data_IF_878480390041
#
_entry.id   IF_878480390041
#
_cell.length_a   1.000
_cell.length_b   1.000
_cell.length_c   1.000
_cell.angle_alpha   90.00
_cell.angle_beta   90.00
_cell.angle_gamma   90.00
#
_symmetry.space_group_name_H-M   'P 1'
#
loop_
_entity.id
_entity.type
_entity.pdbx_description
1 polymer ?
#
# COMPACT_ATOMS: atom_id res chain seq x y z
N UNK A 1 -27.03 33.34 0.85
CA UNK A 1 -27.57 32.31 -0.63
C UNK A 1 -26.28 32.78 -0.82
N UNK A 2 -25.56 31.51 -0.77
CA UNK A 2 -23.67 31.72 -1.83
C UNK A 2 -23.61 30.26 -2.49
N UNK A 3 -24.14 30.64 -3.67
CA UNK A 3 -24.13 29.58 -4.69
C UNK A 3 -22.67 29.67 -5.14
N UNK A 4 -22.22 27.98 -4.09
CA UNK A 4 -20.74 27.70 -4.85
C UNK A 4 -21.27 27.23 -6.33
N UNK A 5 -20.80 28.08 -7.68
CA UNK A 5 -20.78 27.56 -8.74
C UNK A 5 -19.36 26.59 -8.79
N UNK A 6 -19.56 25.41 -8.78
CA UNK A 6 -18.91 24.53 -9.49
C UNK A 6 -18.95 25.02 -10.71
N UNK A 7 -17.43 25.61 -10.73
CA UNK A 7 -17.25 25.79 -12.36
C UNK A 7 -16.64 24.14 -12.30
N UNK A 8 -17.55 23.52 -13.53
CA UNK A 8 -16.95 22.54 -14.55
C UNK A 8 -16.02 22.96 -15.41
N UNK A 9 -14.42 23.13 -14.76
CA UNK A 9 -13.37 23.17 -15.84
C UNK A 9 -13.53 21.77 -16.68
N UNK A 10 -13.66 22.09 -17.83
CA UNK A 10 -13.46 21.29 -19.18
C UNK A 10 -11.78 21.29 -19.00
N UNK A 11 -11.59 19.50 -18.79
CA UNK A 11 -10.38 19.13 -18.86
C UNK A 11 -9.58 18.27 -20.13
N UNK A 12 -9.04 19.52 -20.74
CA UNK A 12 -9.33 19.30 -22.35
C UNK A 12 -7.26 19.38 -22.85
N UNK A 13 -7.19 19.88 -22.13
CA UNK A 13 -5.67 20.84 -22.21
C UNK A 13 -4.55 19.61 -21.50
N UNK A 14 -3.38 19.21 -21.66
CA UNK A 14 -2.31 19.15 -20.57
C UNK A 14 -2.44 20.06 -19.86
N UNK A 15 -2.26 21.40 -19.75
CA UNK A 15 -1.95 22.13 -18.12
C UNK A 15 -3.02 21.79 -17.37
N UNK A 16 -4.21 21.79 -17.82
CA UNK A 16 -5.49 21.50 -16.63
C UNK A 16 -5.86 20.21 -16.06
N UNK A 17 -4.96 19.62 -16.81
CA UNK A 17 -4.97 17.83 -16.45
C UNK A 17 -3.50 17.98 -15.87
N UNK A 18 -2.85 18.52 -15.50
CA UNK A 18 -1.64 19.17 -14.65
C UNK A 18 -1.76 19.56 -13.59
N UNK A 19 -2.54 20.72 -13.65
CA UNK A 19 -3.37 21.42 -12.48
C UNK A 19 -4.11 20.41 -11.85
N UNK A 20 -5.05 19.51 -12.12
CA UNK A 20 -5.71 18.88 -11.55
C UNK A 20 -4.61 17.80 -10.79
N UNK A 21 -3.66 17.35 -11.31
CA UNK A 21 -2.88 16.45 -10.66
C UNK A 21 -2.00 16.87 -9.42
N UNK A 22 -1.29 17.85 -10.13
CA UNK A 22 -1.15 19.44 -8.59
C UNK A 22 -1.83 19.28 -7.47
N UNK A 23 -2.91 19.64 -7.73
CA UNK A 23 -4.00 19.63 -6.28
C UNK A 23 -4.44 18.05 -5.93
N UNK A 24 -4.32 17.02 -6.03
CA UNK A 24 -4.73 15.81 -6.00
C UNK A 24 -3.32 15.10 -5.22
N UNK A 25 -2.30 15.64 -5.41
CA UNK A 25 -0.66 15.43 -5.02
C UNK A 25 -0.52 16.00 -3.72
N UNK A 26 -1.27 17.87 -3.74
CA UNK A 26 -0.93 18.03 -2.60
C UNK A 26 -1.57 17.41 -0.87
N UNK A 27 -2.59 16.57 -1.65
CA UNK A 27 -3.32 16.14 -0.18
C UNK A 27 -2.90 14.27 -0.48
N UNK A 28 -2.72 13.85 -1.12
CA UNK A 28 -2.01 12.56 -1.11
C UNK A 28 -0.82 12.57 -1.78
N UNK A 29 -0.31 10.92 -1.49
CA UNK A 29 1.05 10.43 -2.15
C UNK A 29 0.74 9.09 -2.61
N UNK A 30 0.36 9.48 -4.18
CA UNK A 30 -0.13 7.75 -5.31
C UNK A 30 0.82 7.60 -5.64
N UNK A 31 0.87 6.21 -6.06
CA UNK A 31 1.86 5.64 -7.04
C UNK A 31 1.23 6.03 -8.54
N UNK A 32 2.41 6.20 -9.67
CA UNK A 32 2.29 6.65 -10.86
C UNK A 32 0.50 6.28 -11.58
N UNK A 33 0.67 4.61 -11.68
CA UNK A 33 -0.64 4.13 -11.84
C UNK A 33 -1.96 4.34 -11.08
N UNK A 34 -1.87 4.76 -9.83
CA UNK A 34 -2.80 5.41 -9.12
C UNK A 34 -3.00 6.56 -9.38
N UNK A 35 -2.08 7.61 -9.17
CA UNK A 35 -2.50 8.82 -9.91
C UNK A 35 -3.10 8.76 -11.73
N UNK A 36 -2.51 8.18 -12.44
CA UNK A 36 -3.10 7.79 -13.79
C UNK A 36 -4.66 7.45 -13.92
N UNK A 37 -5.09 6.10 -13.34
CA UNK A 37 -6.55 6.14 -12.75
C UNK A 37 -7.47 7.46 -12.23
N UNK A 38 -6.79 7.93 -11.37
CA UNK A 38 -7.48 8.78 -10.94
C UNK A 38 -7.65 10.07 -11.95
N UNK A 39 -6.84 10.83 -12.58
CA UNK A 39 -7.04 11.72 -13.65
C UNK A 39 -7.57 11.13 -14.61
N UNK A 40 -7.26 9.65 -15.14
CA UNK A 40 -8.36 9.42 -16.13
C UNK A 40 -9.78 9.09 -15.99
N UNK A 41 -10.58 8.64 -14.79
CA UNK A 41 -11.85 8.99 -14.55
C UNK A 41 -12.38 10.50 -14.40
N UNK A 42 -11.55 11.34 -14.26
CA UNK A 42 -11.78 13.02 -13.75
C UNK A 42 -11.86 13.53 -14.81
N UNK A 43 -11.03 13.05 -16.07
CA UNK A 43 -11.11 13.48 -17.23
C UNK A 43 -12.38 12.97 -18.08
N UNK A 44 -12.65 11.70 -17.93
CA UNK A 44 -14.00 11.12 -18.60
C UNK A 44 -15.08 11.50 -18.15
N UNK A 45 -15.25 11.68 -16.44
CA UNK A 45 -16.70 12.18 -16.02
C UNK A 45 -17.17 13.36 -16.23
N UNK A 46 -15.90 14.53 -16.52
CA UNK A 46 -16.07 15.83 -17.23
C UNK A 46 -16.15 16.44 -19.05
N UNK A 47 -16.26 15.42 -19.56
CA UNK A 47 -16.27 15.53 -21.12
C UNK A 47 -17.82 14.54 -21.82
N UNK A 48 -18.37 15.35 -22.11
CA UNK A 48 -19.66 14.87 -22.61
C UNK A 48 -18.93 14.37 -23.99
N UNK A 49 -18.48 12.94 -24.01
CA UNK A 49 -18.87 12.12 -25.09
C UNK A 49 -18.07 12.41 -26.66
N UNK A 50 -16.72 13.27 -26.68
CA UNK A 50 -16.56 14.10 -27.91
C UNK A 50 -15.05 13.35 -28.22
N UNK A 51 -14.21 13.03 -26.76
CA UNK A 51 -12.46 12.84 -27.29
C UNK A 51 -12.73 11.65 -27.26
N UNK A 52 -11.50 11.05 -27.52
CA UNK A 52 -11.22 9.69 -28.35
C UNK A 52 -9.86 9.15 -26.58
N UNK A 53 -10.52 8.23 -26.17
CA UNK A 53 -9.93 7.79 -24.68
C UNK A 53 -8.39 7.60 -24.94
N UNK A 54 -8.14 6.95 -26.36
CA UNK A 54 -6.60 6.84 -26.60
C UNK A 54 -5.98 8.69 -26.66
N UNK A 55 -6.66 9.65 -26.95
CA UNK A 55 -5.53 10.79 -26.42
C UNK A 55 -5.87 11.15 -25.36
N UNK A 56 -7.10 11.28 -24.20
CA UNK A 56 -6.44 11.34 -23.13
C UNK A 56 -5.77 10.63 -22.68
N UNK A 57 -5.56 9.40 -22.57
CA UNK A 57 -4.09 8.66 -22.29
C UNK A 57 -3.23 9.18 -22.31
N UNK A 58 -2.79 9.68 -23.89
CA UNK A 58 -1.53 10.62 -24.36
C UNK A 58 -1.44 11.72 -23.78
N UNK A 59 -2.00 12.56 -23.33
CA UNK A 59 -1.67 14.01 -22.37
C UNK A 59 -1.62 13.18 -21.19
N UNK A 60 -2.21 12.57 -20.40
CA UNK A 60 -2.24 12.00 -18.97
C UNK A 60 -0.92 11.85 -19.10
N UNK A 61 0.07 10.96 -19.70
CA UNK A 61 1.13 10.45 -19.73
C UNK A 61 2.38 11.61 -20.20
N UNK A 62 2.40 12.44 -20.57
CA UNK A 62 2.90 13.65 -20.86
C UNK A 62 3.00 14.35 -18.99
N UNK A 63 1.88 14.48 -18.67
CA UNK A 63 2.03 15.05 -17.51
C UNK A 63 2.24 14.07 -16.40
N UNK A 64 2.52 12.76 -16.55
CA UNK A 64 2.80 11.79 -15.33
C UNK A 64 4.46 11.77 -15.98
N UNK A 65 4.82 11.78 -17.19
CA UNK A 65 6.49 12.01 -17.26
C UNK A 65 7.36 13.15 -16.59
N UNK A 66 6.32 14.48 -17.08
CA UNK A 66 7.33 15.46 -16.05
C UNK A 66 6.99 16.04 -15.27
N UNK A 67 5.85 14.97 -14.16
CA UNK A 67 6.11 15.17 -13.15
C UNK A 67 6.47 13.83 -12.46
N UNK A 68 7.05 13.15 -12.89
CA UNK A 68 8.09 12.06 -12.40
C UNK A 68 9.45 13.06 -12.88
N UNK A 69 9.89 13.38 -13.99
CA UNK A 69 11.52 14.32 -14.41
C UNK A 69 11.27 15.27 -13.33
N UNK A 70 10.54 15.99 -12.78
CA UNK A 70 10.32 16.83 -11.73
C UNK A 70 10.83 16.17 -9.78
N UNK A 71 10.80 15.02 -9.95
CA UNK A 71 10.66 13.89 -8.64
C UNK A 71 9.27 14.07 -7.62
N UNK A 72 8.62 15.15 -8.62
CA UNK A 72 7.51 15.35 -7.73
C UNK A 72 6.29 14.06 -7.83
N UNK A 73 6.41 13.35 -8.35
CA UNK A 73 5.77 11.79 -8.59
C UNK A 73 7.08 10.59 -8.35
N UNK A 74 6.94 9.67 -7.49
CA UNK A 74 8.16 9.20 -7.34
C UNK A 74 7.66 7.70 -7.12
N UNK A 75 7.89 7.00 -7.42
CA UNK A 75 6.93 5.06 -7.07
C UNK A 75 8.15 4.65 -6.07
N UNK A 76 9.22 4.85 -6.05
CA UNK A 76 10.49 4.41 -5.20
C UNK A 76 9.96 4.76 -3.64
N UNK A 77 9.90 6.06 -3.70
CA UNK A 77 9.49 6.66 -2.55
C UNK A 77 8.05 6.24 -1.59
N UNK A 78 7.08 6.08 -2.99
CA UNK A 78 5.78 5.75 -2.54
C UNK A 78 6.02 4.14 -1.63
N UNK A 79 6.99 3.39 -2.81
CA UNK A 79 6.84 1.64 -2.07
C UNK A 79 7.89 1.56 -0.90
N UNK A 80 8.58 2.50 -0.55
CA UNK A 80 9.25 2.90 0.40
C UNK A 80 8.00 3.16 2.12
N UNK A 81 7.76 4.19 1.53
CA UNK A 81 6.74 4.47 2.55
C UNK A 81 5.41 3.68 2.61
N UNK A 82 5.05 2.84 1.63
CA UNK A 82 3.85 2.11 2.03
C UNK A 82 4.50 0.67 2.67
N UNK A 83 5.93 0.31 2.16
CA UNK A 83 6.24 -1.03 2.77
C UNK A 83 6.48 -0.71 4.52
N UNK A 84 6.74 0.05 4.74
CA UNK A 84 7.19 0.67 6.24
C UNK A 84 6.06 0.53 7.23
N UNK A 85 4.57 1.42 6.05
CA UNK A 85 3.44 1.71 7.05
C UNK A 85 3.13 0.14 7.51
N UNK A 86 3.12 -0.59 5.96
CA UNK A 86 2.55 -2.03 6.35
C UNK A 86 3.60 -3.15 7.10
N UNK A 87 4.74 -2.88 7.46
CA UNK A 87 5.62 -3.92 8.03
C UNK A 87 4.74 -3.32 9.70
N UNK A 88 4.59 -2.04 9.89
CA UNK A 88 4.63 -1.24 11.21
C UNK A 88 2.53 -1.73 11.87
N UNK A 89 2.30 -2.02 10.65
CA UNK A 89 0.89 -2.87 10.80
C UNK A 89 0.49 -4.28 10.89
N UNK A 90 2.34 -5.00 10.44
CA UNK A 90 1.90 -6.17 10.86
C UNK A 90 1.62 -7.18 9.28
N UNK A 91 2.04 -6.40 8.64
CA UNK A 91 1.59 -7.66 7.34
C UNK A 91 2.77 -8.15 7.24
N UNK A 92 2.96 -8.89 5.87
CA UNK A 92 4.00 -10.18 5.91
C UNK A 92 4.29 -9.09 4.13
N UNK A 93 5.59 -9.97 4.10
CA UNK A 93 6.36 -9.18 2.76
C UNK A 93 5.73 -9.55 1.75
N UNK A 94 4.77 -10.58 1.66
CA UNK A 94 4.17 -11.26 0.60
C UNK A 94 2.90 -10.54 0.47
N UNK A 95 2.17 -10.10 1.78
CA UNK A 95 1.01 -8.93 1.38
C UNK A 95 1.53 -7.52 0.65
N UNK A 96 2.99 -7.22 1.25
CA UNK A 96 3.68 -5.96 0.37
C UNK A 96 4.14 -5.84 -0.92
N UNK A 97 4.17 -7.06 -1.41
CA UNK A 97 4.36 -7.09 -3.02
C UNK A 97 3.33 -7.32 -3.27
N UNK A 98 2.33 -8.16 -3.21
CA UNK A 98 1.11 -8.03 -3.50
C UNK A 98 0.58 -6.91 -3.93
N UNK A 99 0.19 -5.81 -2.66
CA UNK A 99 -0.42 -4.63 -2.67
C UNK A 99 0.94 -3.50 -3.38
N UNK A 100 1.98 -3.32 -3.96
CA UNK A 100 2.55 -2.97 -4.22
C UNK A 100 2.45 -3.46 -6.06
N UNK A 101 2.51 -4.71 -6.51
CA UNK A 101 2.24 -5.01 -7.79
C UNK A 101 0.88 -4.34 -8.48
N UNK A 102 0.10 -4.31 -7.69
CA UNK A 102 -1.51 -3.70 -7.64
C UNK A 102 -1.64 -2.34 -7.55
N UNK A 103 -0.63 -1.59 -7.43
CA UNK A 103 -0.53 -0.07 -7.22
C UNK A 103 0.78 0.41 -8.45
N UNK A 104 0.85 -0.97 -9.61
CA UNK A 104 1.71 -0.89 -10.86
C UNK A 104 2.68 -0.23 -10.63
N UNK A 105 3.61 -0.43 -9.12
CA UNK A 105 5.17 -0.75 -8.80
C UNK A 105 5.60 -1.76 -10.03
N UNK A 106 6.76 -1.46 -10.94
CA UNK A 106 7.43 -2.15 -11.75
C UNK A 106 8.15 -3.43 -10.89
N UNK A 107 8.46 -4.56 -11.77
CA UNK A 107 9.12 -5.55 -10.73
C UNK A 107 10.37 -5.48 -10.19
N UNK A 108 11.43 -4.57 -11.05
CA UNK A 108 12.29 -4.14 -10.43
C UNK A 108 12.40 -3.58 -9.04
N UNK A 109 11.63 -2.44 -9.13
CA UNK A 109 11.35 -1.52 -8.45
C UNK A 109 10.94 -2.71 -6.79
N UNK A 110 10.15 -3.35 -7.24
CA UNK A 110 9.37 -4.17 -6.06
C UNK A 110 10.63 -5.28 -5.09
N UNK A 111 11.25 -5.83 -6.32
CA UNK A 111 12.72 -6.74 -5.86
C UNK A 111 13.34 -5.81 -5.00
N UNK A 112 13.90 -4.42 -5.35
CA UNK A 112 14.45 -3.57 -4.60
C UNK A 112 14.61 -3.11 -3.20
N UNK A 113 12.92 -2.70 -3.15
CA UNK A 113 12.40 -2.64 -1.82
C UNK A 113 11.93 -3.84 -0.92
N UNK A 114 12.07 -5.04 -1.65
CA UNK A 114 12.20 -6.36 -0.53
C UNK A 114 13.11 -6.76 -0.25
N UNK A 115 14.48 -6.23 -0.78
CA UNK A 115 15.81 -6.75 -0.60
C UNK A 115 16.21 -6.12 0.56
N UNK A 116 15.78 -4.44 0.45
CA UNK A 116 15.97 -3.41 1.39
C UNK A 116 15.72 -3.69 2.78
N UNK A 117 14.18 -4.08 2.49
CA UNK A 117 13.67 -4.60 3.85
C UNK A 117 14.51 -5.88 4.66
N UNK A 118 14.60 -6.82 3.63
CA UNK A 118 15.61 -8.14 4.14
C UNK A 118 16.99 -7.71 4.70
N UNK A 119 17.85 -6.66 4.39
CA UNK A 119 19.24 -5.79 4.52
C UNK A 119 18.89 -5.65 5.77
N UNK A 120 17.96 -4.06 5.81
CA UNK A 120 17.23 -3.67 7.37
C UNK A 120 17.27 -4.21 8.28
N UNK A 121 16.35 -5.74 8.28
CA UNK A 121 15.71 -6.36 9.50
C UNK A 121 15.94 -8.08 9.45
N UNK A 122 16.42 -8.73 10.34
CA UNK A 122 16.26 -9.86 10.66
C UNK A 122 14.75 -10.31 10.45
N UNK A 123 14.85 -11.52 9.72
CA UNK A 123 13.09 -11.88 9.31
C UNK A 123 12.23 -10.93 9.96
N UNK A 124 11.83 -9.90 9.23
CA UNK A 124 10.94 -8.92 8.77
C UNK A 124 9.53 -9.97 9.34
N UNK A 125 9.45 -10.89 8.42
CA UNK A 125 7.59 -11.65 8.45
C UNK A 125 7.73 -11.76 9.80
N UNK A 126 8.56 -12.31 10.47
CA UNK A 126 8.62 -13.14 11.92
C UNK A 126 8.18 -12.22 13.06
N UNK A 127 8.71 -11.28 12.93
CA UNK A 127 8.39 -9.82 13.59
C UNK A 127 7.40 -9.30 13.24
N UNK A 128 6.99 -8.89 12.01
CA UNK A 128 5.46 -8.58 11.52
C UNK A 128 4.59 -9.47 12.51
N UNK A 129 4.80 -10.63 12.29
CA UNK A 129 3.43 -11.77 12.66
C UNK A 129 3.34 -11.78 14.08
N UNK A 130 4.17 -11.25 14.81
CA UNK A 130 4.06 -10.92 16.18
C UNK A 130 3.65 -9.48 16.33
N UNK A 131 3.56 -8.82 16.34
CA UNK A 131 3.06 -7.38 15.96
C UNK A 131 1.71 -7.69 15.87
N UNK A 132 1.04 -8.22 14.77
CA UNK A 132 -0.09 -8.32 14.19
C UNK A 132 -0.94 -8.68 15.58
N UNK A 133 -0.22 -10.02 16.02
CA UNK A 133 -0.86 -10.95 17.28
C UNK A 133 -1.08 -10.19 18.44
N UNK A 134 0.45 -8.94 18.55
CA UNK A 134 0.30 -8.34 19.85
C UNK A 134 -1.55 -7.35 19.81
N UNK A 135 -1.32 -6.42 18.07
CA UNK A 135 -1.94 -5.57 18.25
C UNK A 135 -3.62 -6.13 18.12
N UNK A 136 -3.84 -7.55 17.57
CA UNK A 136 -5.45 -7.88 17.75
C UNK A 136 -5.56 -8.63 18.58
N UNK A 137 -4.54 -8.55 19.86
CA UNK A 137 -4.93 -9.78 20.72
C UNK A 137 -5.16 -11.71 20.64
N UNK A 138 -4.03 -12.02 19.65
CA UNK A 138 -5.00 -13.43 19.35
C UNK A 138 -3.35 -14.37 19.21
N UNK A 139 -3.67 -15.08 19.10
CA UNK A 139 -2.55 -16.87 19.44
C UNK A 139 -1.87 -16.27 20.72
N UNK A 140 -0.49 -16.11 20.92
CA UNK A 140 0.19 -15.90 22.04
C UNK A 140 -0.18 -14.87 23.10
N UNK A 141 -0.87 -13.87 22.16
CA UNK A 141 -1.58 -13.22 23.27
C UNK A 141 -3.02 -13.30 23.81
N UNK A 142 -3.46 -14.57 23.31
CA UNK A 142 -5.06 -14.91 24.52
C UNK A 142 -4.41 -15.44 26.17
N UNK A 143 -5.53 -15.33 26.46
CA UNK A 143 -5.97 -16.61 27.84
C UNK A 143 -5.35 -17.74 27.11
N UNK A 144 -4.51 -18.81 28.12
CA UNK A 144 -4.48 -20.00 27.68
C UNK A 144 -5.90 -21.08 27.21
N UNK A 145 -6.71 -20.93 28.10
CA UNK A 145 -7.74 -21.32 28.06
C UNK A 145 -8.67 -21.33 26.09
N UNK A 146 -8.30 -20.02 25.76
CA UNK A 146 -8.93 -19.82 25.02
C UNK A 146 -8.37 -19.97 23.42
N UNK A 147 -6.93 -20.19 23.71
CA UNK A 147 -5.80 -20.46 22.66
C UNK A 147 -6.52 -21.50 21.54
N UNK A 148 -6.85 -22.93 21.79
CA UNK A 148 -7.21 -23.80 21.20
C UNK A 148 -8.72 -23.54 20.43
N UNK A 149 -9.54 -22.79 21.08
CA UNK A 149 -10.90 -22.69 20.53
C UNK A 149 -10.37 -21.67 19.60
N UNK A 150 -9.87 -20.54 19.41
CA UNK A 150 -9.42 -19.82 18.71
C UNK A 150 -8.54 -20.37 17.60
N UNK A 151 -7.66 -21.22 17.73
CA UNK A 151 -6.75 -21.77 16.98
C UNK A 151 -6.64 -20.99 15.49
N UNK A 152 -7.80 -21.83 14.63
CA UNK A 152 -8.71 -21.33 13.62
C UNK A 152 -8.98 -20.23 12.56
N UNK A 153 -9.28 -19.07 14.01
CA UNK A 153 -9.43 -18.16 13.33
C UNK A 153 -8.39 -17.36 13.71
N UNK A 154 -7.14 -17.35 14.46
CA UNK A 154 -6.36 -17.09 14.32
C UNK A 154 -5.31 -16.97 13.14
N UNK A 155 -4.90 -18.51 12.81
CA UNK A 155 -4.56 -18.99 12.06
C UNK A 155 -4.74 -17.81 10.53
N UNK A 156 -6.72 -18.27 10.06
CA UNK A 156 -7.52 -17.01 8.64
C UNK A 156 -6.72 -15.71 9.27
N UNK A 157 -6.57 -14.73 10.71
CA UNK A 157 -5.66 -13.56 10.60
C UNK A 157 -4.81 -13.31 10.05
N UNK A 158 -3.80 -14.47 10.32
CA UNK A 158 -2.21 -14.33 10.05
C UNK A 158 -2.31 -14.77 8.24
N UNK A 159 -3.33 -15.52 7.70
CA UNK A 159 -3.08 -15.47 6.53
C UNK A 159 -3.77 -14.88 5.74
N UNK A 160 -4.65 -14.23 6.14
CA UNK A 160 -5.35 -12.88 5.19
C UNK A 160 -4.37 -11.72 5.69
N UNK A 161 -4.01 -11.43 6.23
CA UNK A 161 -2.14 -11.42 6.29
C UNK A 161 -0.88 -11.02 5.81
N UNK A 162 -0.84 -12.42 5.25
CA UNK A 162 -0.11 -13.11 3.59
C UNK A 162 0.82 -13.53 4.66
N UNK A 163 1.03 -14.11 5.72
CA UNK A 163 1.85 -15.65 6.25
C UNK A 163 1.90 -16.82 6.07
N UNK A 164 2.95 -17.32 5.66
CA UNK A 164 2.67 -18.94 5.66
C UNK A 164 2.06 -19.59 6.26
N UNK A 165 2.08 -20.89 6.10
CA UNK A 165 1.05 -21.44 7.20
C UNK A 165 2.14 -22.22 8.21
N UNK A 166 3.11 -22.59 8.03
CA UNK A 166 4.24 -22.94 8.97
C UNK A 166 4.89 -21.71 10.06
N UNK A 167 4.76 -20.61 9.55
CA UNK A 167 5.29 -19.35 9.86
C UNK A 167 4.02 -18.95 11.13
N UNK A 168 2.40 -18.86 10.43
CA UNK A 168 1.65 -18.99 10.99
C UNK A 168 1.69 -19.57 12.44
N UNK A 169 1.70 -21.13 12.48
CA UNK A 169 2.18 -22.07 13.24
C UNK A 169 3.22 -21.88 14.41
N UNK A 170 4.31 -21.47 14.09
CA UNK A 170 4.89 -21.29 14.78
C UNK A 170 5.14 -19.98 15.45
N UNK A 171 4.50 -19.17 15.12
CA UNK A 171 3.87 -18.00 15.84
C UNK A 171 2.77 -18.24 16.98
N UNK A 172 1.93 -18.46 16.47
CA UNK A 172 0.66 -19.24 17.43
C UNK A 172 1.10 -20.55 18.35
N UNK A 173 2.07 -21.14 18.09
CA UNK A 173 2.98 -21.95 19.39
C UNK A 173 4.04 -20.98 20.32
N UNK A 174 4.08 -20.36 20.15
CA UNK A 174 4.96 -19.13 21.21
C UNK A 174 4.15 -19.00 22.99
N UNK A 175 5.34 -19.57 23.32
CA UNK A 175 5.42 -19.53 24.59
C UNK A 175 5.51 -17.96 25.45
N UNK A 176 5.14 -17.80 26.51
CA UNK A 176 5.07 -16.62 27.02
C UNK A 176 6.89 -16.25 27.22
N UNK A 177 7.78 -16.80 27.69
CA UNK A 177 8.86 -16.51 27.74
C UNK A 177 9.88 -16.02 26.40
N UNK A 178 9.07 -17.01 25.44
CA UNK A 178 9.35 -17.07 24.19
C UNK A 178 9.13 -15.27 23.62
N UNK A 179 8.00 -14.88 24.13
CA UNK A 179 7.18 -13.96 23.18
C UNK A 179 7.55 -12.61 23.76
N UNK A 180 7.97 -12.95 25.17
CA UNK A 180 8.85 -11.33 26.09
C UNK A 180 10.39 -11.32 25.30
N UNK A 181 11.26 -12.35 24.68
CA UNK A 181 12.17 -12.06 24.02
C UNK A 181 12.09 -11.08 22.81
N UNK A 182 11.36 -11.59 22.06
CA UNK A 182 11.03 -11.22 20.72
C UNK A 182 10.53 -9.85 20.99
N UNK A 183 9.73 -10.00 21.76
CA UNK A 183 9.05 -8.54 22.03
C UNK A 183 10.11 -7.15 22.52
N UNK A 184 10.74 -7.50 22.82
CA UNK A 184 12.12 -6.13 23.11
C UNK A 184 13.10 -6.31 22.00
N UNK A 185 12.67 -6.88 20.63
CA UNK A 185 12.83 -6.75 19.27
C UNK A 185 11.87 -5.94 18.53
N UNK A 186 10.74 -5.75 18.97
CA UNK A 186 10.03 -5.16 18.51
C UNK A 186 9.94 -3.61 18.33
#
# INVERSE_FOLDING_TARGET
MNQSKSISQNLETVDEIKELALKYLDKYQPSKKSLQIYLFRKVIDTQSNSIEKGEILKKIEIVLGDLEEKGILNDSLYSEIKSKNFLKRGYSLNKIKQHLSQKGISRELLRQTIEKIQEDQTNPDFYSAIRICKKRRIGPYRPDANKEIFYKKDMGVLARSGFSYDLSKEILALDSKQLKIYEKKL
#
